data_IF_408229711841
#
_entry.id   IF_408229711841
#
_cell.length_a   1.000
_cell.length_b   1.000
_cell.length_c   1.000
_cell.angle_alpha   90.00
_cell.angle_beta   90.00
_cell.angle_gamma   90.00
#
_symmetry.space_group_name_H-M   'P 1'
#
loop_
_entity.id
_entity.type
_entity.pdbx_description
1 polymer ?
#
# COMPACT_ATOMS: atom_id res chain seq x y z
N UNK A 1 18.93 25.80 -30.75
CA UNK A 1 18.72 24.15 -29.91
C UNK A 1 18.32 24.15 -28.47
N UNK A 2 17.23 24.62 -28.67
CA UNK A 2 16.45 24.58 -27.20
C UNK A 2 15.52 23.36 -26.43
N UNK A 3 16.26 22.79 -25.72
CA UNK A 3 15.97 21.43 -25.08
C UNK A 3 14.63 21.66 -24.21
N UNK A 4 13.65 21.83 -24.02
CA UNK A 4 12.22 22.34 -23.79
C UNK A 4 12.27 20.64 -22.71
N UNK A 5 13.08 21.38 -21.16
CA UNK A 5 12.73 20.70 -20.10
C UNK A 5 12.03 21.63 -18.53
N UNK A 6 10.93 21.48 -19.17
CA UNK A 6 9.98 21.99 -17.41
C UNK A 6 8.63 21.35 -17.73
N UNK A 7 8.73 19.85 -17.53
CA UNK A 7 7.67 19.15 -17.22
C UNK A 7 8.31 18.40 -15.92
N UNK A 8 8.23 19.09 -14.86
CA UNK A 8 7.88 18.53 -13.65
C UNK A 8 7.23 19.18 -12.96
N UNK A 9 5.33 19.20 -12.80
CA UNK A 9 5.15 19.80 -11.89
C UNK A 9 5.83 19.15 -10.70
N UNK A 10 5.72 19.33 -9.26
CA UNK A 10 5.53 18.89 -8.07
C UNK A 10 4.51 18.30 -7.67
N UNK A 11 4.51 17.44 -7.82
CA UNK A 11 3.15 16.92 -7.17
C UNK A 11 3.09 17.04 -6.04
N UNK A 12 2.17 17.85 -5.45
CA UNK A 12 1.75 18.30 -3.87
C UNK A 12 2.23 16.86 -3.74
N UNK A 13 3.55 17.18 -2.25
CA UNK A 13 3.65 15.76 -1.64
C UNK A 13 2.50 15.72 -0.26
N UNK A 14 1.59 15.81 -0.23
CA UNK A 14 0.48 15.41 0.50
C UNK A 14 0.93 14.11 1.39
N UNK A 15 1.56 14.67 2.94
CA UNK A 15 1.78 13.58 3.40
C UNK A 15 0.98 12.06 3.23
N UNK A 16 1.39 10.97 3.04
CA UNK A 16 0.77 10.20 2.44
C UNK A 16 0.29 9.20 3.55
N UNK A 17 -0.55 9.75 4.18
CA UNK A 17 -1.46 9.01 5.43
C UNK A 17 -2.46 8.08 4.91
N UNK A 18 -1.92 7.00 5.72
CA UNK A 18 -3.30 5.62 5.45
C UNK A 18 -4.28 6.21 6.30
N UNK A 19 -5.49 6.28 5.50
CA UNK A 19 -6.44 6.74 6.69
C UNK A 19 -6.72 4.56 7.52
N UNK A 20 -6.75 5.42 9.27
CA UNK A 20 -7.53 4.03 9.74
C UNK A 20 -8.61 4.17 9.87
N UNK A 21 -9.00 2.58 9.16
CA UNK A 21 -10.87 2.38 9.24
C UNK A 21 -10.60 2.46 10.77
N UNK A 22 -12.09 3.01 10.98
CA UNK A 22 -13.27 2.41 12.65
C UNK A 22 -13.41 1.37 12.99
N UNK A 23 -13.58 0.39 11.98
CA UNK A 23 -14.43 -0.82 12.45
C UNK A 23 -13.39 -2.04 12.33
N UNK A 24 -13.31 -2.63 13.59
CA UNK A 24 -12.41 -3.62 14.50
C UNK A 24 -12.34 -4.59 13.29
N UNK A 25 -12.68 -4.94 12.34
CA UNK A 25 -12.33 -6.00 10.71
C UNK A 25 -11.51 -5.49 10.00
N UNK A 26 -11.60 -4.26 9.66
CA UNK A 26 -10.63 -3.46 8.49
C UNK A 26 -9.32 -3.56 9.31
N UNK A 27 -9.41 -3.04 10.70
CA UNK A 27 -8.19 -2.42 11.98
C UNK A 27 -7.60 -3.81 11.65
N UNK A 28 -8.17 -5.27 11.87
CA UNK A 28 -7.05 -6.34 11.68
C UNK A 28 -6.49 -6.74 10.22
N UNK A 29 -7.61 -6.41 9.08
CA UNK A 29 -6.49 -6.31 8.20
C UNK A 29 -5.50 -5.52 7.80
N UNK A 30 -5.96 -4.07 7.92
CA UNK A 30 -5.03 -3.38 7.90
C UNK A 30 -3.82 -2.95 8.95
N UNK A 31 -3.83 -3.40 9.91
CA UNK A 31 -2.77 -3.93 11.01
C UNK A 31 -1.86 -5.17 10.83
N UNK A 32 -2.28 -6.28 10.13
CA UNK A 32 -2.14 -7.43 9.53
C UNK A 32 -0.90 -6.85 8.19
N UNK A 33 -1.23 -6.22 7.46
CA UNK A 33 -0.81 -5.24 6.39
C UNK A 33 0.46 -4.69 6.77
N UNK A 34 0.17 -3.68 7.83
CA UNK A 34 0.98 -2.95 8.39
C UNK A 34 2.60 -3.67 8.63
N UNK A 35 2.05 -4.91 9.31
CA UNK A 35 2.91 -5.92 9.80
C UNK A 35 3.78 -6.31 9.05
N UNK A 36 2.69 -7.22 8.25
CA UNK A 36 3.81 -7.92 6.43
C UNK A 36 3.30 -6.97 5.45
N UNK A 37 3.95 -6.13 5.20
CA UNK A 37 3.27 -5.99 3.70
C UNK A 37 3.18 -6.42 2.25
N UNK A 38 4.48 -7.33 2.51
CA UNK A 38 4.51 -8.52 1.58
C UNK A 38 3.37 -9.48 1.27
N UNK A 39 2.12 -9.64 2.28
CA UNK A 39 1.13 -10.02 2.25
C UNK A 39 0.34 -9.96 1.45
N UNK A 40 -0.01 -11.32 0.88
CA UNK A 40 -0.70 -11.47 -0.73
C UNK A 40 -2.19 -11.60 -0.57
N UNK A 41 -2.35 -12.64 0.28
CA UNK A 41 -4.12 -12.26 0.92
C UNK A 41 -4.56 -11.62 0.15
N UNK A 42 -5.96 -11.94 -0.68
CA UNK A 42 -6.68 -11.70 -0.75
C UNK A 42 -8.08 -11.08 -0.15
N UNK A 43 -9.11 -10.43 -0.28
CA UNK A 43 -10.11 -10.03 0.83
C UNK A 43 -10.91 -11.37 0.98
N UNK A 44 -11.03 -12.66 -0.06
CA UNK A 44 -11.35 -13.82 0.22
C UNK A 44 -11.19 -14.56 1.23
N UNK A 45 -9.75 -14.69 1.11
CA UNK A 45 -8.82 -14.87 1.91
C UNK A 45 -9.42 -14.66 3.29
N UNK A 46 -8.77 -13.16 3.26
CA UNK A 46 -9.14 -12.24 4.44
C UNK A 46 -10.50 -12.38 5.62
N UNK A 47 -11.90 -12.81 4.69
CA UNK A 47 -13.21 -13.18 4.86
C UNK A 47 -13.31 -14.80 5.80
N UNK A 48 -12.60 -15.65 4.85
CA UNK A 48 -12.00 -16.90 5.82
C UNK A 48 -11.86 -16.39 7.59
N UNK A 49 -10.88 -15.80 7.90
CA UNK A 49 -10.30 -15.38 9.08
C UNK A 49 -11.03 -14.83 10.06
N UNK A 50 -11.74 -13.09 9.25
CA UNK A 50 -11.97 -11.74 9.92
C UNK A 50 -13.52 -12.05 10.14
N UNK A 51 -14.63 -12.96 9.33
CA UNK A 51 -15.59 -13.32 9.64
C UNK A 51 -16.59 -12.97 8.59
N UNK A 52 -16.84 -11.78 8.12
CA UNK A 52 -17.25 -11.70 6.88
C UNK A 52 -17.31 -11.80 5.56
N UNK A 53 -18.20 -12.06 4.81
CA UNK A 53 -18.13 -12.28 3.12
C UNK A 53 -16.94 -11.05 2.23
N UNK A 54 -16.38 -11.68 1.17
CA UNK A 54 -15.36 -11.19 0.34
C UNK A 54 -16.37 -9.68 0.04
N UNK A 55 -17.62 -9.49 -0.24
CA UNK A 55 -18.52 -8.70 -0.48
C UNK A 55 -18.64 -7.64 0.29
N UNK A 56 -18.65 -8.27 1.46
CA UNK A 56 -19.19 -7.53 2.80
C UNK A 56 -17.56 -6.80 2.95
N UNK A 57 -16.60 -6.51 3.15
CA UNK A 57 -14.96 -6.41 3.04
C UNK A 57 -15.02 -5.63 1.67
N UNK A 58 -14.98 -5.82 0.75
CA UNK A 58 -14.84 -5.07 -0.10
C UNK A 58 -16.20 -3.73 -0.26
N UNK A 59 -17.12 -3.53 0.18
CA UNK A 59 -17.90 -2.71 0.68
C UNK A 59 -17.51 -1.97 1.99
N UNK A 60 -16.82 -2.40 2.83
CA UNK A 60 -16.11 -2.06 4.12
C UNK A 60 -15.36 -0.99 4.16
N UNK A 61 -14.10 -1.34 3.10
CA UNK A 61 -13.14 -0.58 2.72
C UNK A 61 -13.35 0.37 2.32
N UNK A 62 -13.65 0.86 1.42
CA UNK A 62 -13.74 2.27 0.70
C UNK A 62 -15.19 2.95 1.87
N UNK A 63 -15.96 2.40 2.35
CA UNK A 63 -16.45 3.72 3.67
C UNK A 63 -15.88 3.54 4.87
N UNK A 64 -14.54 3.28 5.26
CA UNK A 64 -13.84 3.06 6.07
C UNK A 64 -12.56 3.75 6.46
N UNK A 65 -11.80 3.73 5.11
CA UNK A 65 -10.56 4.16 4.66
C UNK A 65 -10.68 5.00 3.24
N UNK A 66 -12.26 5.61 2.51
CA UNK A 66 -11.94 6.40 1.62
C UNK A 66 -11.71 5.66 0.09
N UNK A 67 -11.17 4.26 0.26
CA UNK A 67 -10.52 3.98 -0.91
C UNK A 67 -10.62 2.07 -0.90
N UNK A 68 -10.50 1.52 -2.12
CA UNK A 68 -10.56 0.01 -2.32
C UNK A 68 -9.69 -0.64 -1.40
N UNK A 69 -9.79 -1.81 -1.35
CA UNK A 69 -8.41 -2.82 -0.36
C UNK A 69 -7.33 -2.80 -1.05
N UNK A 70 -7.25 -2.81 -2.56
CA UNK A 70 -6.22 -2.88 -3.49
C UNK A 70 -5.51 -1.50 -3.36
N UNK A 71 -6.57 -0.47 -3.57
CA UNK A 71 -5.43 0.79 -3.54
C UNK A 71 -4.86 1.18 -1.90
N UNK A 72 -5.45 0.70 -0.67
CA UNK A 72 -5.09 0.89 0.21
C UNK A 72 -3.57 0.27 0.76
N UNK A 73 -3.92 -1.15 0.05
CA UNK A 73 -2.61 -2.16 0.27
C UNK A 73 -1.13 -1.27 -0.63
N UNK A 74 -1.64 -1.11 -1.33
CA UNK A 74 -0.65 -0.23 -2.53
C UNK A 74 0.17 1.00 -1.41
N UNK A 75 -0.71 1.99 -0.97
CA UNK A 75 -0.17 2.94 -0.19
C UNK A 75 0.33 2.62 0.89
N UNK A 76 -0.09 1.29 1.35
CA UNK A 76 0.41 1.34 2.45
C UNK A 76 1.95 0.70 2.38
N UNK A 77 2.09 -0.11 1.06
CA UNK A 77 3.26 -0.62 0.56
C UNK A 77 4.27 0.47 -0.03
N UNK A 78 4.10 1.20 -0.39
CA UNK A 78 4.35 2.96 -0.81
C UNK A 78 5.16 3.50 0.68
N UNK A 79 4.18 3.69 1.70
CA UNK A 79 4.76 4.32 2.54
C UNK A 79 5.95 3.58 3.54
N UNK A 80 5.84 2.06 3.27
CA UNK A 80 6.97 1.26 3.99
C UNK A 80 7.63 0.97 3.25
N UNK A 81 7.63 1.06 1.82
CA UNK A 81 8.94 1.35 0.92
C UNK A 81 9.94 2.55 1.50
N UNK A 82 9.42 4.05 1.21
CA UNK A 82 9.83 4.87 1.24
C UNK A 82 10.09 5.31 2.95
N UNK A 83 9.81 4.22 4.00
CA UNK A 83 10.20 4.50 5.03
C UNK A 83 11.45 3.85 5.30
N UNK A 84 11.73 2.17 4.58
CA UNK A 84 12.67 1.94 4.45
C UNK A 84 14.25 2.68 3.80
N UNK A 85 13.50 3.14 2.64
CA UNK A 85 14.37 3.75 2.09
C UNK A 85 15.11 4.88 2.53
N UNK A 86 14.54 5.87 3.20
CA UNK A 86 14.91 6.92 4.38
C UNK A 86 15.15 6.15 5.58
N UNK A 87 15.64 5.47 5.80
CA UNK A 87 16.45 4.12 6.50
C UNK A 87 18.15 4.01 5.94
N UNK A 88 18.16 3.82 5.11
CA UNK A 88 19.19 3.81 4.40
C UNK A 88 19.29 2.15 3.60
N UNK A 89 18.20 1.99 3.28
CA UNK A 89 18.35 0.17 3.04
C UNK A 89 18.33 0.20 1.71
N UNK A 90 19.34 -0.52 1.19
CA UNK A 90 19.12 -1.09 -0.55
C UNK A 90 17.45 -1.00 -1.08
N UNK A 91 17.61 -0.29 -2.07
CA UNK A 91 16.57 -0.40 -2.60
C UNK A 91 15.85 -2.13 -3.17
N UNK A 92 17.15 -2.89 -3.47
CA UNK A 92 17.20 -4.11 -3.68
C UNK A 92 16.44 -4.91 -2.49
N UNK A 93 16.79 -5.13 -0.88
CA UNK A 93 15.92 -5.14 0.19
C UNK A 93 15.09 -5.07 0.18
N UNK A 94 14.60 -3.42 -0.05
CA UNK A 94 12.92 -2.80 0.24
C UNK A 94 12.32 -3.23 -0.91
N UNK A 95 12.36 -3.86 -2.37
CA UNK A 95 11.66 -4.35 -2.99
C UNK A 95 11.37 -6.06 -2.47
N UNK A 96 12.26 -6.60 -1.67
CA UNK A 96 12.01 -7.94 -1.49
C UNK A 96 10.87 -7.74 -0.26
N UNK A 97 11.22 -6.41 0.62
CA UNK A 97 10.24 -6.28 1.82
C UNK A 97 8.86 -6.07 1.60
N UNK A 98 9.06 -5.27 0.89
CA UNK A 98 7.45 -4.76 0.01
C UNK A 98 6.63 -5.45 -0.96
N UNK A 99 7.73 -6.97 -1.08
CA UNK A 99 6.72 -7.65 -2.24
C UNK A 99 6.79 -7.66 -3.40
N UNK A 100 7.62 -6.39 -3.79
CA UNK A 100 7.65 -6.79 -5.31
C UNK A 100 8.19 -7.88 -6.05
N UNK A 101 8.00 -8.76 -7.15
CA UNK A 101 9.12 -9.92 -7.67
C UNK A 101 10.14 -9.26 -8.03
N UNK A 102 10.86 -7.80 -8.31
CA UNK A 102 11.98 -7.75 -8.77
C UNK A 102 12.29 -5.99 -8.19
N UNK A 103 13.31 -6.01 -8.34
CA UNK A 103 13.64 -4.10 -8.33
C UNK A 103 13.50 -3.05 -9.48
N UNK A 104 13.27 -3.70 -10.70
CA UNK A 104 12.37 -3.39 -12.05
C UNK A 104 11.54 -3.25 -11.84
N UNK A 105 10.66 -3.74 -11.09
CA UNK A 105 9.22 -4.34 -10.78
C UNK A 105 8.96 -3.21 -9.53
N UNK A 106 9.60 -2.65 -8.88
CA UNK A 106 9.80 -1.84 -7.73
C UNK A 106 9.96 -0.53 -8.43
N UNK A 107 11.08 0.19 -9.19
CA UNK A 107 11.29 1.37 -10.18
C UNK A 107 9.76 1.75 -10.93
N UNK A 108 9.28 0.52 -11.55
CA UNK A 108 7.90 0.88 -12.34
C UNK A 108 6.96 0.92 -11.15
N UNK A 109 6.59 0.93 -10.40
CA UNK A 109 5.54 0.43 -9.65
C UNK A 109 5.34 1.57 -8.64
N UNK A 110 6.65 2.13 -8.14
CA UNK A 110 6.67 3.14 -7.03
C UNK A 110 7.51 4.59 -7.90
#
# INVERSE_FOLDING_TARGET
>A
MDVIIDQVKPLDTAPILLPHPTDSRLQKITRSIAENPCDTRTLESWAKIAGPTERTLARLFPKGTGMSFRQWRQQARLIEALCLLARGMPVQEVAIDVGCESVSAFIHKF
#
